data_IF_888230431426
#
_entry.id   IF_888230431426
#
_cell.length_a   1.000
_cell.length_b   1.000
_cell.length_c   1.000
_cell.angle_alpha   90.00
_cell.angle_beta   90.00
_cell.angle_gamma   90.00
#
_symmetry.space_group_name_H-M   'P 1'
#
loop_
_entity.id
_entity.type
_entity.pdbx_description
1 polymer ?
#
# COMPACT_ATOMS: atom_id res chain seq x y z
N UNK A 1 -3.39 8.20 -3.00
CA UNK A 1 -3.72 9.12 -3.23
C UNK A 1 -2.40 9.85 -4.48
N UNK A 2 -2.80 10.87 -4.75
CA UNK A 2 -2.48 10.94 -6.53
C UNK A 2 -1.27 11.53 -5.99
N UNK A 3 -0.02 11.24 -7.20
CA UNK A 3 1.33 11.58 -7.13
C UNK A 3 1.81 11.83 -8.60
N UNK A 4 2.85 12.73 -8.75
CA UNK A 4 3.30 13.25 -10.04
C UNK A 4 3.81 11.90 -10.40
N UNK A 5 3.91 11.43 -11.85
CA UNK A 5 4.30 10.18 -12.74
C UNK A 5 5.42 11.15 -13.20
N UNK A 6 6.30 10.46 -12.84
CA UNK A 6 7.94 11.01 -12.95
C UNK A 6 8.63 9.42 -13.04
N UNK A 7 9.38 9.05 -13.44
CA UNK A 7 10.75 8.18 -13.60
C UNK A 7 11.72 8.50 -13.52
N UNK A 8 12.39 8.62 -12.05
CA UNK A 8 13.85 9.12 -11.22
C UNK A 8 14.45 7.59 -10.99
N UNK A 9 15.94 8.06 -11.15
CA UNK A 9 17.21 7.51 -10.70
C UNK A 9 18.05 7.21 -9.59
N UNK A 10 17.39 6.09 -8.27
CA UNK A 10 17.49 6.55 -7.11
C UNK A 10 19.03 5.96 -6.88
N UNK A 11 19.74 7.29 -6.35
CA UNK A 11 21.29 7.22 -6.39
C UNK A 11 21.67 6.34 -4.61
N UNK A 12 20.63 6.26 -4.57
CA UNK A 12 21.00 5.69 -2.61
C UNK A 12 20.70 3.79 -2.76
N UNK A 13 20.02 3.77 -3.63
CA UNK A 13 19.11 2.24 -3.73
C UNK A 13 19.78 1.95 -5.27
N UNK A 14 20.05 2.63 -5.85
CA UNK A 14 21.20 2.23 -7.43
C UNK A 14 19.62 1.26 -8.48
N UNK A 15 18.12 1.99 -8.16
CA UNK A 15 17.38 1.69 -8.60
C UNK A 15 16.38 2.80 -9.22
N UNK A 16 15.45 2.36 -10.53
CA UNK A 16 14.94 3.10 -10.90
C UNK A 16 13.24 3.09 -10.64
N UNK A 17 13.29 4.71 -9.66
CA UNK A 17 11.64 4.46 -9.10
C UNK A 17 10.86 5.21 -10.03
N UNK A 18 9.57 4.90 -9.85
CA UNK A 18 8.79 5.68 -10.47
C UNK A 18 7.55 4.64 -11.18
N UNK A 19 7.95 3.55 -11.08
CA UNK A 19 6.79 2.40 -11.32
C UNK A 19 5.82 1.56 -10.53
N UNK A 20 4.78 1.15 -10.99
CA UNK A 20 3.69 0.45 -10.13
C UNK A 20 4.64 -0.91 -9.35
N UNK A 21 4.17 -1.01 -8.19
CA UNK A 21 4.39 -1.94 -7.39
C UNK A 21 3.78 -2.57 -6.53
N UNK A 22 3.30 -3.23 -6.14
CA UNK A 22 2.60 -3.66 -5.54
C UNK A 22 3.24 -5.07 -4.15
N UNK A 23 4.36 -4.96 -4.13
CA UNK A 23 5.15 -6.04 -3.05
C UNK A 23 5.49 -7.27 -3.32
N UNK A 24 5.21 -7.49 -4.55
CA UNK A 24 5.57 -9.27 -5.59
C UNK A 24 7.03 -9.13 -6.10
N UNK A 25 7.76 -8.00 -5.81
CA UNK A 25 9.42 -7.98 -6.27
C UNK A 25 8.98 -7.99 -7.74
N UNK A 26 7.96 -7.82 -8.56
CA UNK A 26 8.11 -7.49 -9.72
C UNK A 26 7.42 -6.39 -10.17
N UNK A 27 8.81 -5.30 -10.35
CA UNK A 27 8.30 -4.15 -11.04
C UNK A 27 7.83 -4.32 -12.46
N UNK A 28 6.55 -3.43 -12.46
CA UNK A 28 5.93 -2.98 -13.67
C UNK A 28 6.42 -2.02 -14.55
N UNK A 29 6.50 -2.13 -16.00
CA UNK A 29 7.02 -1.66 -16.84
C UNK A 29 6.13 0.00 -17.07
N UNK A 30 4.73 0.03 -16.13
CA UNK A 30 3.86 0.77 -15.78
C UNK A 30 4.67 1.97 -15.16
N UNK A 31 4.06 3.17 -15.71
CA UNK A 31 4.39 4.19 -14.67
C UNK A 31 3.43 4.76 -13.31
N UNK A 32 4.09 4.66 -12.28
CA UNK A 32 2.38 5.04 -11.53
C UNK A 32 2.06 6.63 -11.04
N UNK A 33 0.89 6.46 -10.48
CA UNK A 33 0.22 8.09 -10.50
C UNK A 33 -0.18 8.56 -9.51
N UNK A 34 -0.24 7.27 -8.40
CA UNK A 34 -0.62 6.90 -7.01
C UNK A 34 -0.15 6.19 -6.50
N UNK A 35 -0.05 7.17 -4.58
CA UNK A 35 0.70 5.89 -3.74
C UNK A 35 -0.62 5.37 -3.04
N UNK A 36 -0.49 3.92 -2.79
CA UNK A 36 -1.45 3.56 -1.55
C UNK A 36 -0.61 3.20 -0.35
N UNK A 37 -0.95 3.54 0.52
CA UNK A 37 -0.46 3.29 2.31
C UNK A 37 -1.55 2.83 3.01
N UNK A 38 -1.23 2.06 3.49
CA UNK A 38 -1.72 1.10 5.19
C UNK A 38 -0.98 1.75 5.96
N UNK A 39 -2.00 2.26 7.02
CA UNK A 39 -1.71 2.37 7.92
C UNK A 39 -2.30 1.75 9.64
N UNK A 40 -1.52 1.55 10.49
CA UNK A 40 -1.46 0.97 11.32
C UNK A 40 -2.14 2.21 12.85
N UNK A 41 -3.67 2.00 13.24
CA UNK A 41 -4.22 2.73 14.16
C UNK A 41 -4.47 2.19 15.41
N UNK A 42 -4.05 2.13 16.78
CA UNK A 42 -4.46 1.17 17.42
C UNK A 42 -5.38 1.87 18.50
N UNK A 43 -6.56 1.32 18.97
CA UNK A 43 -7.56 1.52 19.61
C UNK A 43 -7.40 2.14 20.63
N UNK A 44 -6.27 1.85 21.77
CA UNK A 44 -6.08 2.77 23.09
C UNK A 44 -4.89 3.54 23.29
N UNK A 45 -4.40 3.49 22.04
CA UNK A 45 -3.14 4.39 21.89
C UNK A 45 -3.40 5.85 20.84
N UNK A 46 -3.13 7.15 21.17
CA UNK A 46 -2.51 8.29 20.60
C UNK A 46 -1.53 7.80 19.92
N UNK A 47 -1.25 7.30 18.48
CA UNK A 47 -0.10 7.50 17.44
C UNK A 47 -0.84 6.66 16.68
N UNK A 48 -0.24 6.80 15.29
CA UNK A 48 -0.25 6.65 14.01
C UNK A 48 0.95 5.85 13.37
N UNK A 49 0.88 4.99 12.68
CA UNK A 49 2.36 4.25 11.66
C UNK A 49 1.64 3.62 10.33
N UNK A 50 2.73 4.13 9.52
CA UNK A 50 2.72 3.42 8.26
C UNK A 50 3.05 2.18 8.36
N UNK A 51 2.60 1.42 7.66
CA UNK A 51 3.36 0.08 7.50
C UNK A 51 3.72 -0.27 6.55
N UNK A 52 3.00 -0.43 5.38
CA UNK A 52 2.87 -0.43 4.24
C UNK A 52 2.84 0.83 2.85
N UNK A 53 3.56 0.97 1.89
CA UNK A 53 3.86 1.74 0.89
C UNK A 53 3.55 1.27 -0.39
N UNK A 54 2.51 1.59 -1.17
CA UNK A 54 3.02 0.94 -2.49
C UNK A 54 2.42 1.74 -3.89
N UNK A 55 3.41 1.78 -4.72
CA UNK A 55 2.95 2.87 -6.30
C UNK A 55 2.13 1.63 -6.95
N UNK A 56 0.73 2.94 -7.26
CA UNK A 56 0.05 1.86 -7.83
C UNK A 56 -0.55 2.83 -9.22
N UNK A 57 -1.51 2.63 -10.20
CA UNK A 57 -1.67 3.07 -11.45
C UNK A 57 -3.35 3.24 -10.81
N UNK A 58 -3.80 4.45 -10.91
CA UNK A 58 -4.90 4.52 -10.36
C UNK A 58 -4.93 4.27 -8.68
N UNK A 59 -6.28 3.92 -8.79
CA UNK A 59 -7.01 3.01 -7.39
C UNK A 59 -6.51 1.31 -7.98
N UNK A 60 -5.56 0.81 -6.96
CA UNK A 60 -5.18 -0.79 -6.66
C UNK A 60 -6.84 -1.97 -7.24
N UNK A 61 -6.51 -2.49 -7.81
CA UNK A 61 -7.59 -3.59 -8.04
C UNK A 61 -8.15 -3.90 -6.69
N UNK A 62 -9.56 -4.52 -6.64
CA UNK A 62 -9.99 -4.42 -5.85
C UNK A 62 -9.53 -6.14 -4.94
N UNK A 63 -9.01 -7.11 -5.82
CA UNK A 63 -8.74 -8.35 -5.29
C UNK A 63 -6.62 -8.41 -5.18
N UNK A 64 -6.15 -7.36 -5.50
CA UNK A 64 -5.19 -6.78 -5.15
C UNK A 64 -4.77 -6.10 -3.88
N UNK A 65 -5.97 -5.16 -3.20
CA UNK A 65 -6.43 -4.93 -2.04
C UNK A 65 -6.46 -5.80 -1.47
N UNK A 66 -7.41 -6.63 -1.55
CA UNK A 66 -7.58 -7.93 -0.33
C UNK A 66 -6.03 -8.46 -0.26
N UNK A 67 -5.73 -9.09 -1.04
CA UNK A 67 -4.21 -9.63 -0.75
C UNK A 67 -3.22 -8.80 0.13
N UNK A 68 -3.39 -7.70 0.00
CA UNK A 68 -2.22 -6.35 0.75
C UNK A 68 -2.81 -6.27 2.13
N UNK A 69 -4.05 -5.95 2.13
CA UNK A 69 -4.61 -6.20 3.41
C UNK A 69 -4.30 -7.17 4.40
N UNK A 70 -4.68 -8.22 3.48
CA UNK A 70 -4.42 -10.03 4.35
C UNK A 70 -3.32 -9.85 4.82
N UNK A 71 -2.26 -9.49 3.89
CA UNK A 71 -0.64 -9.79 3.99
C UNK A 71 -0.20 -8.41 5.38
N UNK A 72 -0.59 -7.38 5.53
CA UNK A 72 -0.50 -6.66 6.06
C UNK A 72 -1.32 -7.48 7.61
N UNK A 73 -2.28 -7.82 7.77
CA UNK A 73 -2.81 -8.45 8.92
C UNK A 73 -1.99 -9.39 9.88
N UNK A 74 -1.60 -10.46 8.48
CA UNK A 74 -0.66 -11.68 9.05
C UNK A 74 0.25 -11.05 9.85
N UNK A 75 1.59 -9.92 8.84
CA UNK A 75 2.32 -9.23 9.30
C UNK A 75 2.10 -8.47 11.16
N UNK A 76 1.11 -7.97 10.86
CA UNK A 76 0.94 -7.43 12.63
C UNK A 76 0.67 -8.22 13.31
N UNK A 77 -0.29 -9.85 13.54
CA UNK A 77 -0.34 -10.90 13.57
C UNK A 77 1.10 -11.32 14.50
N UNK A 78 1.69 -11.84 13.51
CA UNK A 78 3.28 -11.76 13.55
C UNK A 78 4.06 -11.10 14.71
N UNK A 79 3.20 -10.33 14.85
CA UNK A 79 3.96 -9.17 15.74
C UNK A 79 3.12 -8.50 17.35
N UNK A 80 2.11 -9.61 17.29
CA UNK A 80 1.00 -9.82 18.42
C UNK A 80 -0.03 -8.24 18.36
N UNK A 81 -0.21 -7.98 17.17
CA UNK A 81 -0.70 -6.59 17.12
C UNK A 81 -2.27 -7.67 16.66
N UNK A 82 -3.44 -7.13 17.32
CA UNK A 82 -4.57 -8.08 16.80
C UNK A 82 -5.61 -6.75 16.06
N UNK A 83 -5.45 -6.80 14.76
CA UNK A 83 -6.40 -6.26 13.70
C UNK A 83 -8.10 -6.62 14.28
N UNK A 84 -8.87 -5.51 14.72
CA UNK A 84 -10.09 -5.84 15.00
C UNK A 84 -11.07 -5.31 13.83
N UNK A 85 -10.92 -4.37 13.11
CA UNK A 85 -11.47 -3.44 11.61
C UNK A 85 -10.15 -3.29 10.95
N UNK A 86 -11.06 -2.78 9.42
CA UNK A 86 -10.10 -2.68 8.04
C UNK A 86 -10.89 -1.16 7.93
N UNK A 87 -10.45 -0.09 7.65
CA UNK A 87 -11.45 0.97 7.44
C UNK A 87 -11.05 1.76 6.27
N UNK A 88 -11.81 1.86 5.33
CA UNK A 88 -11.46 2.38 3.79
C UNK A 88 -12.55 3.23 3.71
N UNK A 89 -12.20 4.39 2.50
CA UNK A 89 -13.21 5.10 1.78
C UNK A 89 -14.55 4.50 1.30
N UNK A 90 -15.22 5.33 0.45
CA UNK A 90 -16.27 4.00 -0.49
C UNK A 90 -16.32 4.19 -1.77
N UNK A 91 -14.86 4.33 -2.02
CA UNK A 91 -14.51 4.10 -3.83
C UNK A 91 -14.87 2.75 -4.15
N UNK A 92 -15.34 2.51 -5.42
CA UNK A 92 -15.48 1.03 -6.18
C UNK A 92 -14.04 0.49 -5.94
N UNK A 93 -13.14 0.77 -5.97
CA UNK A 93 -12.04 -0.37 -5.55
C UNK A 93 -11.98 -1.07 -4.53
N UNK A 94 -12.51 -0.28 -3.27
CA UNK A 94 -12.44 -0.76 -1.96
C UNK A 94 -13.50 -1.28 -1.46
N UNK A 95 -14.58 -1.07 -2.21
CA UNK A 95 -16.17 -1.91 -2.04
C UNK A 95 -16.21 -3.00 -2.70
N UNK A 96 -15.14 -3.77 -3.55
CA UNK A 96 -14.56 -4.82 -4.02
C UNK A 96 -13.92 -5.81 -3.97
N UNK A 97 -12.68 -4.80 -2.82
CA UNK A 97 -11.86 -5.68 -1.87
C UNK A 97 -13.21 -6.73 -0.66
#
# INVERSE_FOLDING_TARGET
MKVREVVSFNTSTYKVDGFVDYGDGQDSETTADHALVLMFVPLFHSWVQPIARFATRHAAPGRVLAKLVLEAILELYKRNAVVVAVISDGASTNKAM
#
